data_IF_376021690939
#
_entry.id   IF_376021690939
#
_cell.length_a   1.000
_cell.length_b   1.000
_cell.length_c   1.000
_cell.angle_alpha   90.00
_cell.angle_beta   90.00
_cell.angle_gamma   90.00
#
_symmetry.space_group_name_H-M   'P 1'
#
loop_
_entity.id
_entity.type
_entity.pdbx_description
1 polymer ?
#
# COMPACT_ATOMS: atom_id res chain seq x y z
N UNK A 1 63.99 42.03 -24.51
CA UNK A 1 62.95 43.04 -24.64
C UNK A 1 61.69 42.60 -23.96
N UNK A 2 61.32 43.23 -22.59
CA UNK A 2 60.62 45.01 -22.58
C UNK A 2 59.38 44.49 -23.68
N UNK A 3 58.03 44.96 -23.55
CA UNK A 3 57.24 45.63 -22.38
C UNK A 3 55.79 44.83 -22.47
N UNK A 4 55.38 45.57 -21.34
CA UNK A 4 55.06 45.90 -20.20
C UNK A 4 53.43 46.14 -19.56
N UNK A 5 53.86 46.19 -18.21
CA UNK A 5 52.36 46.09 -17.35
C UNK A 5 51.59 47.59 -17.48
N UNK A 6 50.48 48.07 -17.15
CA UNK A 6 49.53 49.14 -16.41
C UNK A 6 48.87 48.12 -15.40
N UNK A 7 49.38 49.03 -14.51
CA UNK A 7 48.36 48.85 -12.41
C UNK A 7 47.68 50.51 -12.94
N UNK A 8 46.95 50.28 -11.82
CA UNK A 8 45.94 51.61 -11.63
C UNK A 8 45.40 51.47 -10.43
N UNK A 9 45.48 52.48 -9.37
CA UNK A 9 45.22 52.59 -7.76
C UNK A 9 44.37 53.72 -7.08
N UNK A 10 43.64 53.85 -6.37
CA UNK A 10 43.28 54.71 -5.64
C UNK A 10 42.58 53.82 -4.86
N UNK A 11 42.21 54.00 -3.43
CA UNK A 11 43.11 54.97 -2.37
C UNK A 11 41.96 55.63 -1.53
N UNK A 12 42.08 55.36 -0.31
CA UNK A 12 41.32 56.36 0.65
C UNK A 12 42.02 55.23 2.35
N UNK A 13 42.10 56.64 3.08
CA UNK A 13 42.54 57.06 4.15
C UNK A 13 41.52 56.56 5.81
N UNK A 14 41.81 56.06 6.89
CA UNK A 14 41.62 55.95 8.13
C UNK A 14 42.29 55.52 9.30
N UNK A 15 42.36 56.34 10.23
CA UNK A 15 43.59 56.79 11.48
C UNK A 15 43.37 55.77 12.45
N UNK A 16 44.15 55.55 13.40
CA UNK A 16 44.26 54.82 14.75
C UNK A 16 44.31 55.55 16.15
N UNK A 17 43.54 55.41 16.60
CA UNK A 17 43.81 55.89 18.29
C UNK A 17 43.94 54.94 19.25
N UNK A 18 44.40 54.55 20.07
CA UNK A 18 44.02 53.48 21.24
C UNK A 18 43.57 54.22 22.50
N UNK A 19 42.74 52.72 23.15
CA UNK A 19 43.02 52.90 24.79
C UNK A 19 42.64 51.62 25.41
N UNK A 20 43.03 51.16 26.44
CA UNK A 20 42.71 50.02 27.57
C UNK A 20 42.12 48.80 27.77
N UNK A 21 42.52 47.92 28.35
CA UNK A 21 42.13 46.87 28.97
C UNK A 21 40.98 46.75 29.93
N UNK A 22 39.56 45.60 29.68
CA UNK A 22 39.44 45.40 30.57
C UNK A 22 39.13 44.01 30.24
N UNK A 23 39.35 42.56 31.54
CA UNK A 23 39.29 41.50 31.43
C UNK A 23 37.83 41.10 32.00
N UNK A 24 36.80 39.75 31.27
CA UNK A 24 35.76 39.39 31.99
C UNK A 24 35.45 38.18 31.17
N UNK A 25 35.12 37.01 31.87
CA UNK A 25 34.48 35.97 31.35
C UNK A 25 33.41 35.48 30.87
N UNK A 26 33.38 34.31 29.98
CA UNK A 26 31.99 33.78 29.61
C UNK A 26 31.61 34.15 28.25
N UNK A 27 31.00 33.59 27.21
CA UNK A 27 30.44 32.21 27.29
C UNK A 27 30.56 31.50 25.78
N UNK A 28 30.44 30.35 25.51
CA UNK A 28 30.22 29.27 23.86
C UNK A 28 29.15 29.89 23.42
N UNK A 29 28.84 30.91 22.55
CA UNK A 29 27.47 31.00 21.46
C UNK A 29 27.91 29.33 20.74
N UNK A 30 27.23 28.50 20.58
CA UNK A 30 26.57 27.48 19.28
C UNK A 30 25.22 27.71 19.31
N UNK A 31 24.77 28.16 17.95
CA UNK A 31 23.40 28.36 17.61
C UNK A 31 22.84 26.99 17.31
N UNK A 32 22.12 26.55 18.31
CA UNK A 32 21.55 25.33 17.46
C UNK A 32 20.25 25.93 16.96
N UNK A 33 19.51 25.43 15.52
CA UNK A 33 18.55 25.60 14.86
C UNK A 33 17.50 24.95 15.72
N UNK A 34 16.46 25.45 16.00
CA UNK A 34 15.35 24.76 16.96
C UNK A 34 14.05 24.41 15.81
N UNK A 35 13.85 23.26 15.67
CA UNK A 35 12.83 22.14 15.46
C UNK A 35 11.82 22.68 16.42
N UNK A 36 10.96 23.26 15.79
CA UNK A 36 9.68 23.21 16.62
C UNK A 36 8.65 22.21 16.74
N UNK A 37 8.94 21.57 18.19
CA UNK A 37 7.76 20.78 18.53
C UNK A 37 6.93 21.43 19.47
N UNK A 38 5.95 21.75 19.54
CA UNK A 38 5.21 22.54 20.72
C UNK A 38 3.88 22.29 21.10
N UNK A 39 4.23 21.24 22.15
CA UNK A 39 3.15 21.04 23.51
C UNK A 39 3.77 21.11 25.08
N UNK A 40 3.42 22.23 25.47
CA UNK A 40 4.22 21.73 26.90
C UNK A 40 2.63 20.92 28.14
N UNK A 41 3.54 19.98 28.75
CA UNK A 41 1.83 19.49 29.88
C UNK A 41 2.81 18.50 31.22
N UNK A 42 3.34 19.00 32.71
CA UNK A 42 4.39 18.31 32.83
C UNK A 42 3.60 17.56 34.24
N UNK A 43 3.89 15.72 34.26
CA UNK A 43 4.42 14.97 35.65
C UNK A 43 2.92 15.14 36.41
N UNK A 44 3.21 13.71 37.41
CA UNK A 44 3.75 12.76 37.82
C UNK A 44 3.25 11.76 38.58
N UNK A 45 3.71 10.84 39.32
CA UNK A 45 3.59 9.43 39.43
C UNK A 45 2.87 8.70 39.83
N UNK A 46 2.30 7.61 40.30
CA UNK A 46 1.78 6.87 41.35
C UNK A 46 2.30 5.06 40.84
N UNK A 47 3.05 4.33 41.84
CA UNK A 47 3.86 2.98 41.90
C UNK A 47 2.85 1.77 41.93
N UNK A 48 2.83 0.53 41.84
CA UNK A 48 3.06 -1.15 41.84
C UNK A 48 2.30 -1.34 43.52
N UNK A 49 1.73 -2.71 43.40
CA UNK A 49 2.24 -3.78 43.33
C UNK A 49 1.89 -4.84 42.58
N UNK A 50 2.45 -5.95 42.39
CA UNK A 50 2.39 -7.39 41.85
C UNK A 50 1.80 -8.26 42.42
N UNK A 51 0.74 -9.33 41.34
CA UNK A 51 0.73 -10.74 41.95
C UNK A 51 0.91 -11.68 41.18
N UNK A 52 1.59 -12.77 41.28
CA UNK A 52 1.69 -14.38 40.75
C UNK A 52 1.12 -15.24 40.61
N UNK A 53 0.55 -15.78 39.73
CA UNK A 53 -0.18 -17.50 39.52
C UNK A 53 0.00 -18.30 38.62
N UNK A 54 0.42 -19.42 38.49
CA UNK A 54 0.86 -20.50 37.70
C UNK A 54 0.23 -21.79 37.85
N UNK A 55 0.02 -23.19 36.69
CA UNK A 55 0.45 -22.90 35.47
C UNK A 55 -0.89 -23.22 34.62
N UNK A 56 -1.10 -24.39 34.39
CA UNK A 56 -1.56 -25.12 32.68
C UNK A 56 -2.78 -25.73 32.76
N UNK A 57 -3.26 -25.85 31.40
CA UNK A 57 -3.84 -27.21 30.83
C UNK A 57 -3.89 -27.03 29.54
N UNK A 58 -3.29 -28.36 28.71
CA UNK A 58 -3.40 -27.96 26.87
C UNK A 58 -5.26 -28.06 26.85
N UNK A 59 -5.41 -27.30 25.52
CA UNK A 59 -6.43 -27.30 24.69
C UNK A 59 -6.27 -26.77 22.85
N UNK A 60 -6.40 -27.73 22.25
CA UNK A 60 -6.03 -27.99 21.29
C UNK A 60 -7.23 -27.38 20.48
N UNK A 61 -7.07 -26.31 19.57
CA UNK A 61 -8.63 -25.22 19.09
C UNK A 61 -8.77 -26.20 18.00
N UNK A 62 -10.08 -26.77 17.38
CA UNK A 62 -10.25 -27.45 15.87
C UNK A 62 -10.51 -26.28 15.28
N UNK A 63 -9.84 -25.63 14.06
CA UNK A 63 -10.72 -24.88 13.11
C UNK A 63 -11.96 -25.13 12.61
N UNK A 64 -12.96 -24.25 12.43
CA UNK A 64 -14.12 -24.32 11.89
C UNK A 64 -13.96 -24.15 10.27
N UNK A 65 -13.70 -25.17 9.86
CA UNK A 65 -13.96 -24.93 8.28
C UNK A 65 -15.52 -25.04 7.40
N UNK A 66 -15.85 -23.87 6.97
CA UNK A 66 -17.08 -23.78 6.14
C UNK A 66 -16.51 -24.78 4.69
N UNK A 67 -16.98 -25.79 4.79
CA UNK A 67 -16.77 -26.38 2.81
C UNK A 67 -18.05 -26.76 2.40
N UNK A 68 -18.31 -25.88 1.20
CA UNK A 68 -19.17 -26.45 0.48
C UNK A 68 -19.17 -27.94 -0.15
N UNK A 69 -20.27 -28.20 -0.87
CA UNK A 69 -20.82 -29.44 -0.68
C UNK A 69 -20.03 -30.78 -1.53
N UNK A 70 -18.75 -30.62 -1.58
CA UNK A 70 -17.59 -31.82 -2.12
C UNK A 70 -16.79 -32.57 -0.46
N UNK A 71 -17.10 -33.50 -0.59
CA UNK A 71 -16.10 -34.61 -0.09
C UNK A 71 -14.80 -34.22 -0.12
N UNK A 72 -14.05 -33.50 0.96
CA UNK A 72 -12.43 -33.26 0.66
C UNK A 72 -11.92 -34.34 1.55
N UNK A 73 -12.67 -35.02 2.03
CA UNK A 73 -11.71 -35.92 2.48
C UNK A 73 -12.78 -37.35 3.02
N UNK A 74 -12.12 -38.32 3.14
CA UNK A 74 -13.12 -39.82 3.57
C UNK A 74 -13.96 -40.12 4.62
N UNK A 75 -15.03 -40.17 4.59
CA UNK A 75 -16.17 -40.53 5.66
C UNK A 75 -16.17 -42.04 6.40
N UNK A 76 -15.82 -42.49 7.60
CA UNK A 76 -15.56 -43.77 8.45
C UNK A 76 -16.50 -43.28 9.59
N UNK A 77 -16.45 -44.54 10.08
CA UNK A 77 -16.85 -44.35 11.82
C UNK A 77 -16.17 -43.70 12.21
N UNK A 78 -16.87 -42.54 13.31
CA UNK A 78 -16.01 -41.86 14.21
C UNK A 78 -15.65 -40.31 13.55
N UNK A 79 -16.07 -40.33 12.38
CA UNK A 79 -16.06 -38.97 11.56
C UNK A 79 -17.27 -38.20 12.10
N UNK A 80 -17.07 -37.07 12.27
CA UNK A 80 -18.02 -36.15 12.26
C UNK A 80 -17.90 -34.94 11.76
N UNK A 81 -19.50 -34.09 11.30
CA UNK A 81 -19.29 -32.58 10.23
C UNK A 81 -20.55 -32.52 9.56
N UNK A 82 -20.66 -31.52 8.75
CA UNK A 82 -21.61 -31.00 8.06
C UNK A 82 -21.28 -32.24 6.82
N UNK A 83 -19.81 -32.50 6.11
CA UNK A 83 -19.94 -33.68 5.56
C UNK A 83 -21.02 -34.79 5.83
N UNK A 84 -21.15 -35.22 7.04
CA UNK A 84 -21.73 -36.32 7.63
C UNK A 84 -23.45 -36.16 7.82
N UNK A 85 -23.44 -35.00 7.68
CA UNK A 85 -24.98 -34.53 7.03
C UNK A 85 -25.90 -35.01 6.35
N UNK A 86 -24.46 -34.46 5.10
CA UNK A 86 -24.78 -34.37 3.76
C UNK A 86 -24.72 -35.91 3.47
N UNK A 87 -23.65 -36.94 3.72
CA UNK A 87 -23.88 -38.09 3.85
C UNK A 87 -25.73 -39.22 4.26
N UNK A 88 -25.66 -38.50 5.82
CA UNK A 88 -26.64 -39.20 5.95
C UNK A 88 -28.38 -38.74 5.12
N UNK A 89 -28.17 -37.37 4.57
CA UNK A 89 -29.48 -36.74 4.04
C UNK A 89 -29.51 -37.58 2.58
N UNK A 90 -28.13 -37.95 1.90
CA UNK A 90 -28.13 -38.99 0.65
C UNK A 90 -28.71 -40.58 0.66
N UNK A 91 -28.18 -40.73 2.10
CA UNK A 91 -28.94 -42.21 2.28
C UNK A 91 -30.07 -41.89 3.21
N UNK A 92 -30.70 -41.13 3.68
CA UNK A 92 -32.39 -40.94 3.72
C UNK A 92 -33.38 -40.98 2.85
N UNK A 93 -32.57 -40.14 1.58
CA UNK A 93 -33.05 -39.77 0.40
C UNK A 93 -33.36 -42.27 -0.44
N UNK A 94 -32.62 -42.53 0.03
CA UNK A 94 -32.01 -43.64 -1.00
C UNK A 94 -33.17 -44.51 0.24
N UNK A 95 -33.88 -44.00 1.57
CA UNK A 95 -34.36 -44.88 2.37
C UNK A 95 -34.24 -45.37 3.48
N UNK A 96 -32.80 -44.90 4.08
CA UNK A 96 -31.95 -45.44 5.03
C UNK A 96 -32.50 -44.66 6.68
N UNK A 97 -33.45 -44.20 6.55
CA UNK A 97 -34.14 -43.60 8.09
C UNK A 97 -32.99 -43.31 9.08
N UNK A 98 -31.96 -42.52 8.78
CA UNK A 98 -31.01 -42.56 9.69
C UNK A 98 -31.48 -40.79 10.37
N UNK A 99 -30.99 -40.62 11.63
CA UNK A 99 -31.08 -39.54 12.03
C UNK A 99 -29.96 -38.38 11.22
N UNK A 100 -29.78 -37.29 10.84
CA UNK A 100 -29.45 -36.02 10.21
C UNK A 100 -28.55 -35.36 11.77
N UNK A 101 -27.52 -36.05 12.40
CA UNK A 101 -26.65 -35.27 13.73
C UNK A 101 -25.52 -34.96 13.41
N UNK A 102 -24.94 -35.08 11.96
CA UNK A 102 -23.43 -34.86 11.87
C UNK A 102 -22.61 -36.01 12.30
N UNK A 103 -23.15 -37.15 12.94
CA UNK A 103 -22.28 -38.21 13.58
C UNK A 103 -21.89 -39.41 13.30
N UNK A 104 -21.09 -39.85 12.56
CA UNK A 104 -21.09 -41.11 11.89
C UNK A 104 -20.64 -42.04 12.97
N UNK A 105 -21.85 -42.44 13.33
CA UNK A 105 -21.79 -43.65 14.10
C UNK A 105 -22.66 -44.92 13.46
N UNK A 106 -22.70 -46.17 14.39
CA UNK A 106 -22.78 -47.46 14.06
C UNK A 106 -24.07 -47.32 12.96
N UNK A 107 -25.05 -46.59 13.06
CA UNK A 107 -26.02 -46.71 12.17
C UNK A 107 -25.97 -46.23 10.94
N UNK A 108 -25.15 -45.21 10.83
CA UNK A 108 -24.67 -44.45 9.94
C UNK A 108 -23.74 -45.48 8.88
N UNK A 109 -22.69 -46.49 9.45
CA UNK A 109 -22.17 -47.16 9.20
C UNK A 109 -23.36 -48.76 8.71
N UNK A 110 -23.65 -48.90 9.52
CA UNK A 110 -24.58 -49.83 8.46
C UNK A 110 -25.54 -49.77 7.18
N UNK A 111 -25.83 -48.37 7.40
CA UNK A 111 -26.87 -47.74 6.01
C UNK A 111 -25.51 -47.63 4.70
N UNK A 112 -24.61 -47.40 5.17
CA UNK A 112 -23.44 -47.04 3.86
C UNK A 112 -22.77 -48.42 3.88
N UNK A 113 -22.36 -49.31 4.55
CA UNK A 113 -22.40 -50.72 4.11
C UNK A 113 -23.53 -51.66 3.56
N UNK A 114 -24.73 -51.28 3.95
CA UNK A 114 -25.73 -51.86 2.78
C UNK A 114 -25.85 -51.12 1.84
N UNK A 115 -25.34 -49.45 1.48
CA UNK A 115 -25.52 -49.01 0.48
C UNK A 115 -24.37 -48.99 -0.53
N UNK A 116 -23.45 -49.40 -0.22
CA UNK A 116 -21.73 -49.99 -0.92
C UNK A 116 -22.50 -51.54 -1.28
N UNK A 117 -23.11 -52.56 -0.84
CA UNK A 117 -23.54 -53.70 -1.48
C UNK A 117 -24.70 -53.51 -2.28
N UNK A 118 -25.45 -53.04 -1.82
CA UNK A 118 -27.10 -52.54 -3.25
C UNK A 118 -26.54 -51.72 -4.58
N UNK A 119 -25.32 -51.11 -4.65
CA UNK A 119 -24.08 -50.30 -5.86
C UNK A 119 -22.73 -50.99 -5.90
N UNK A 120 -22.77 -52.36 -5.39
CA UNK A 120 -21.87 -53.29 -6.43
C UNK A 120 -20.30 -52.51 -5.77
N UNK A 121 -20.44 -51.58 -4.61
CA UNK A 121 -19.17 -51.67 -4.41
C UNK A 121 -18.70 -52.50 -3.04
N UNK A 122 -16.94 -52.57 -2.73
CA UNK A 122 -16.85 -53.16 -1.53
C UNK A 122 -17.40 -52.96 -0.50
N UNK A 123 -17.82 -53.46 0.88
CA UNK A 123 -19.01 -52.72 1.93
C UNK A 123 -17.85 -52.81 3.11
N UNK A 124 -17.07 -51.96 3.03
CA UNK A 124 -15.85 -51.13 4.01
C UNK A 124 -16.47 -50.73 4.86
N UNK A 125 -17.76 -50.13 4.97
CA UNK A 125 -18.37 -48.85 5.73
C UNK A 125 -17.45 -47.24 5.47
N UNK A 126 -16.29 -47.00 4.32
CA UNK A 126 -15.85 -46.01 4.27
C UNK A 126 -16.51 -45.60 2.79
N UNK A 127 -17.00 -43.94 3.06
CA UNK A 127 -16.95 -43.03 2.06
C UNK A 127 -15.45 -42.07 1.25
N UNK A 128 -15.57 -42.81 0.37
CA UNK A 128 -14.06 -42.26 -0.39
C UNK A 128 -14.86 -41.95 -2.24
N UNK A 129 -14.19 -41.28 -3.02
CA UNK A 129 -14.73 -41.04 -4.17
C UNK A 129 -15.63 -42.19 -4.76
N UNK A 130 -15.42 -43.05 -5.04
CA UNK A 130 -16.26 -44.65 -5.18
C UNK A 130 -17.27 -44.38 -4.80
N UNK A 131 -17.30 -44.74 -3.37
CA UNK A 131 -18.65 -44.75 -2.85
C UNK A 131 -19.38 -43.40 -3.51
N UNK A 132 -19.38 -41.82 -3.27
CA UNK A 132 -19.75 -40.89 -3.19
C UNK A 132 -20.38 -41.14 -4.96
N UNK A 133 -19.72 -41.31 -6.11
CA UNK A 133 -19.91 -41.07 -7.62
C UNK A 133 -21.32 -42.21 -7.40
N UNK A 134 -21.41 -43.66 -6.86
CA UNK A 134 -22.68 -43.57 -6.74
C UNK A 134 -24.09 -43.60 -6.49
N UNK A 135 -23.78 -42.40 -5.46
CA UNK A 135 -25.52 -41.76 -5.24
C UNK A 135 -25.77 -41.40 -6.55
N UNK A 136 -26.39 -41.85 -7.15
CA UNK A 136 -27.52 -41.49 -8.91
C UNK A 136 -28.54 -40.19 -8.66
N UNK A 137 -27.43 -39.24 -7.99
CA UNK A 137 -27.68 -37.43 -7.68
C UNK A 137 -28.00 -37.26 -9.06
N UNK A 138 -29.27 -37.34 -9.80
CA UNK A 138 -29.66 -36.53 -11.36
C UNK A 138 -29.27 -35.19 -10.87
N UNK A 139 -29.03 -33.98 -11.65
CA UNK A 139 -28.46 -32.86 -11.17
C UNK A 139 -30.03 -32.30 -10.84
N UNK A 140 -31.03 -32.43 -9.75
CA UNK A 140 -31.69 -31.93 -8.87
C UNK A 140 -31.81 -30.49 -9.12
N UNK A 141 -32.71 -29.23 -9.29
CA UNK A 141 -32.86 -28.63 -9.50
C UNK A 141 -33.12 -28.28 -7.53
N UNK A 142 -31.75 -28.63 -7.14
CA UNK A 142 -31.51 -27.88 -5.66
C UNK A 142 -31.77 -26.17 -6.41
N UNK A 143 -32.43 -25.42 -6.60
CA UNK A 143 -32.51 -24.12 -6.07
C UNK A 143 -32.20 -23.71 -4.58
N UNK A 144 -30.49 -24.35 -4.46
CA UNK A 144 -29.86 -23.23 -3.63
C UNK A 144 -30.15 -21.97 -4.59
N UNK A 145 -29.74 -21.14 -3.86
CA UNK A 145 -29.25 -19.60 -4.81
C UNK A 145 -28.06 -20.37 -5.25
N UNK A 146 -27.08 -20.51 -6.63
CA UNK A 146 -25.68 -19.94 -6.82
C UNK A 146 -25.89 -18.99 -6.45
N UNK A 147 -25.17 -18.87 -4.72
CA UNK A 147 -24.25 -17.48 -4.70
C UNK A 147 -24.20 -16.99 -5.75
N UNK A 148 -24.34 -16.08 -6.56
CA UNK A 148 -24.88 -15.47 -8.01
C UNK A 148 -23.19 -14.59 -7.49
N UNK A 149 -21.77 -15.14 -8.17
CA UNK A 149 -20.57 -14.94 -7.39
C UNK A 149 -20.52 -13.65 -7.55
N UNK A 150 -20.97 -12.98 -6.36
CA UNK A 150 -21.12 -11.32 -6.35
C UNK A 150 -19.73 -10.71 -7.10
N UNK A 151 -19.57 -10.28 -8.57
CA UNK A 151 -18.42 -9.78 -9.00
C UNK A 151 -18.55 -8.23 -8.42
N UNK A 152 -17.55 -7.96 -7.84
CA UNK A 152 -17.20 -6.39 -7.07
C UNK A 152 -16.20 -6.26 -8.34
N UNK A 153 -16.52 -4.81 -8.27
CA UNK A 153 -15.23 -4.19 -9.44
C UNK A 153 -14.20 -3.54 -8.25
N UNK A 154 -12.88 -4.03 -8.47
CA UNK A 154 -11.80 -3.36 -7.61
C UNK A 154 -11.15 -2.00 -8.89
N UNK A 155 -11.21 -0.79 -7.81
CA UNK A 155 -10.44 0.80 -8.45
C UNK A 155 -9.48 0.85 -7.54
N UNK A 156 -8.99 1.55 -8.14
CA UNK A 156 -7.47 2.41 -7.19
C UNK A 156 -7.50 4.10 -7.93
N UNK A 157 -7.27 4.66 -6.60
CA UNK A 157 -7.04 5.92 -6.89
C UNK A 157 -5.85 6.59 -5.64
N UNK A 158 -4.83 7.65 -6.16
CA UNK A 158 -4.06 8.17 -5.67
C UNK A 158 -4.30 9.92 -5.66
N UNK A 159 -3.83 10.44 -4.54
CA UNK A 159 -3.45 11.64 -4.62
C UNK A 159 -1.98 12.16 -4.10
N UNK A 160 -1.43 12.95 -4.45
CA UNK A 160 -0.76 13.82 -3.61
C UNK A 160 -1.43 15.15 -2.86
N UNK A 161 -0.99 14.71 -1.18
CA UNK A 161 -1.25 15.84 -0.48
C UNK A 161 -0.67 16.50 0.66
N UNK A 162 -1.39 17.29 1.58
CA UNK A 162 -0.81 17.79 2.28
C UNK A 162 -1.21 17.21 4.20
N UNK A 163 -1.08 16.32 4.22
CA UNK A 163 -1.67 15.29 5.57
C UNK A 163 -0.96 16.24 6.54
N UNK A 164 0.09 16.13 6.72
CA UNK A 164 0.83 16.80 8.02
C UNK A 164 1.96 17.95 7.47
N UNK A 165 1.85 18.96 8.50
CA UNK A 165 2.54 20.22 8.22
C UNK A 165 3.25 20.67 7.01
N UNK A 166 4.44 21.62 6.52
CA UNK A 166 4.72 21.96 5.63
C UNK A 166 5.98 20.98 4.76
N UNK A 167 6.70 20.33 5.25
CA UNK A 167 8.18 20.12 5.30
C UNK A 167 7.81 18.66 4.23
N UNK A 168 6.78 18.17 4.25
CA UNK A 168 6.77 17.25 2.97
C UNK A 168 5.48 17.12 2.07
N UNK A 169 5.19 16.13 1.53
CA UNK A 169 4.00 15.77 0.65
C UNK A 169 3.70 14.49 0.93
N UNK A 170 2.25 14.19 0.85
CA UNK A 170 1.71 12.68 1.12
C UNK A 170 1.27 12.34 -0.10
N UNK A 171 1.96 10.87 -0.20
CA UNK A 171 1.07 9.76 -1.43
C UNK A 171 0.34 8.89 -0.47
N UNK A 172 -1.25 9.74 -0.66
CA UNK A 172 -2.21 8.15 -0.46
C UNK A 172 -2.61 7.83 -1.41
N UNK A 173 -3.25 6.61 -0.96
CA UNK A 173 -3.59 5.42 -2.25
C UNK A 173 -4.91 4.76 -1.65
N UNK A 174 -5.72 4.79 -2.36
CA UNK A 174 -7.06 3.85 -2.01
C UNK A 174 -7.11 3.01 -2.93
N UNK A 175 -7.91 1.59 -2.60
CA UNK A 175 -8.38 0.49 -3.85
C UNK A 175 -9.82 0.28 -2.95
N UNK A 176 -10.85 1.01 -3.99
CA UNK A 176 -12.68 0.97 -3.39
C UNK A 176 -12.92 -0.41 -4.11
N UNK A 177 -14.43 -0.33 -3.91
CA UNK A 177 -15.37 -1.23 -4.67
C UNK A 177 -16.60 -0.54 -4.42
N UNK A 178 -17.24 0.15 -5.52
CA UNK A 178 -18.12 0.89 -5.26
C UNK A 178 -17.86 2.22 -4.34
N UNK A 179 -18.42 2.36 -3.42
CA UNK A 179 -18.26 3.56 -2.50
C UNK A 179 -17.20 2.75 -1.31
N UNK A 180 -16.94 2.18 -1.41
CA UNK A 180 -16.57 1.29 0.13
C UNK A 180 -15.00 1.40 0.37
N UNK A 181 -13.83 1.60 0.58
CA UNK A 181 -12.67 1.11 1.13
C UNK A 181 -12.15 -0.39 1.22
N UNK A 182 -11.56 -0.72 0.23
CA UNK A 182 -10.97 -1.92 0.53
C UNK A 182 -9.81 -2.60 1.23
N UNK A 183 -9.24 -1.72 0.54
CA UNK A 183 -7.42 -1.16 0.89
C UNK A 183 -7.09 0.21 1.05
N UNK A 184 -6.30 1.11 1.78
CA UNK A 184 -5.32 2.12 2.03
C UNK A 184 -4.00 2.00 2.13
N UNK A 185 -3.12 3.17 1.37
CA UNK A 185 -1.69 3.16 1.83
C UNK A 185 -1.27 4.37 1.93
N UNK A 186 -0.77 4.69 2.68
CA UNK A 186 -0.12 6.20 3.21
C UNK A 186 1.37 5.84 3.33
N UNK A 187 1.89 7.04 2.72
CA UNK A 187 3.29 7.47 2.78
C UNK A 187 3.88 8.73 2.70
N UNK A 188 4.64 9.93 2.92
CA UNK A 188 5.25 10.71 3.14
C UNK A 188 6.51 11.40 2.65
N UNK A 189 6.65 12.04 2.20
CA UNK A 189 8.03 12.28 1.37
C UNK A 189 8.81 12.94 1.66
N UNK A 190 9.58 13.39 2.52
CA UNK A 190 10.54 14.77 2.85
C UNK A 190 11.97 14.82 2.78
N UNK A 191 12.78 15.74 3.00
CA UNK A 191 14.16 15.79 2.66
C UNK A 191 15.04 15.57 3.95
N UNK A 192 15.50 14.18 4.49
CA UNK A 192 16.41 14.00 5.11
C UNK A 192 17.61 14.00 5.32
N UNK A 193 18.68 14.24 5.95
CA UNK A 193 19.76 13.47 6.38
C UNK A 193 20.31 12.26 5.85
N UNK A 194 21.43 13.01 4.61
CA UNK A 194 21.88 11.66 3.35
C UNK A 194 22.49 10.27 4.32
N UNK A 195 23.36 11.12 5.54
CA UNK A 195 24.07 9.54 6.55
C UNK A 195 23.12 9.11 7.40
N UNK A 196 21.36 9.46 7.85
CA UNK A 196 20.96 8.54 8.26
C UNK A 196 19.46 8.25 7.59
N UNK A 197 18.92 8.15 6.65
CA UNK A 197 17.99 8.35 5.89
C UNK A 197 18.50 7.67 4.20
N UNK A 198 17.64 6.82 3.62
CA UNK A 198 17.62 6.10 2.50
C UNK A 198 16.62 7.00 1.55
N UNK A 199 17.27 7.80 0.70
CA UNK A 199 16.55 8.42 -0.49
C UNK A 199 15.88 7.27 -1.42
N UNK A 200 15.32 8.42 -1.81
CA UNK A 200 14.14 7.43 -3.48
C UNK A 200 15.24 7.05 -4.47
N UNK A 201 14.78 6.63 -5.50
CA UNK A 201 15.88 6.05 -6.28
C UNK A 201 16.12 7.21 -7.36
N UNK A 202 17.00 6.99 -7.86
CA UNK A 202 18.21 8.12 -8.63
C UNK A 202 18.65 9.45 -7.55
N UNK A 203 18.32 9.36 -6.28
CA UNK A 203 19.21 10.04 -5.18
C UNK A 203 20.84 10.66 -5.19
N UNK A 204 21.45 9.31 -6.03
CA UNK A 204 22.74 9.23 -6.24
C UNK A 204 23.14 9.47 -8.00
N UNK A 205 22.09 9.94 -8.74
CA UNK A 205 21.83 10.33 -10.35
C UNK A 205 21.12 11.66 -10.26
N UNK A 206 20.99 11.75 -11.49
CA UNK A 206 20.64 12.89 -11.97
C UNK A 206 19.39 14.10 -11.21
N UNK A 207 18.30 13.10 -11.13
CA UNK A 207 17.70 13.24 -10.04
C UNK A 207 18.06 14.07 -8.44
N UNK A 208 18.93 13.35 -8.12
CA UNK A 208 19.22 13.98 -6.47
C UNK A 208 20.03 14.62 -6.77
N UNK A 209 20.60 15.29 -7.68
CA UNK A 209 21.75 16.05 -7.99
C UNK A 209 21.66 17.98 -7.12
N UNK A 210 20.08 18.07 -7.29
CA UNK A 210 19.96 19.22 -6.83
C UNK A 210 19.18 19.48 -5.55
N UNK A 211 19.30 18.39 -4.52
CA UNK A 211 18.75 18.50 -3.26
C UNK A 211 19.19 19.67 -2.51
N UNK A 212 18.98 19.81 -1.64
CA UNK A 212 19.39 20.73 -0.49
C UNK A 212 21.13 19.67 0.14
N UNK A 213 21.51 20.75 0.24
CA UNK A 213 23.14 19.96 1.03
C UNK A 213 22.84 19.03 2.03
N UNK A 214 23.46 17.95 1.65
CA UNK A 214 23.54 17.20 3.04
C UNK A 214 22.30 16.43 3.32
N UNK A 215 21.62 16.42 2.31
CA UNK A 215 19.51 15.34 2.27
C UNK A 215 19.59 14.93 0.66
N UNK A 216 18.85 13.68 1.07
CA UNK A 216 17.99 12.92 0.30
C UNK A 216 16.21 13.52 0.40
N UNK A 217 15.92 13.17 -0.87
CA UNK A 217 14.41 13.06 -0.76
C UNK A 217 14.14 11.67 -0.16
N UNK A 218 13.30 11.30 0.77
CA UNK A 218 13.25 9.88 1.38
C UNK A 218 11.47 10.19 1.20
N UNK A 219 11.52 8.23 1.39
CA UNK A 219 9.90 7.94 1.70
C UNK A 219 9.79 7.68 3.49
N UNK A 220 8.98 8.37 4.17
CA UNK A 220 8.51 7.66 5.65
C UNK A 220 8.64 6.42 6.03
N UNK A 221 7.96 5.57 5.17
CA UNK A 221 7.92 4.08 5.20
C UNK A 221 9.22 3.36 5.27
N UNK A 222 9.87 4.19 3.99
CA UNK A 222 11.23 3.44 3.80
C UNK A 222 12.25 3.36 4.99
N UNK A 223 12.09 4.94 5.22
CA UNK A 223 13.22 5.19 6.71
C UNK A 223 11.95 5.12 8.12
N UNK A 224 11.21 4.03 8.05
CA UNK A 224 10.37 4.62 9.49
C UNK A 224 10.82 4.02 10.78
N UNK A 225 12.30 3.60 10.77
CA UNK A 225 12.93 3.35 12.16
C UNK A 225 13.34 4.81 12.56
N UNK A 226 14.33 5.42 11.66
CA UNK A 226 15.06 6.60 11.89
C UNK A 226 13.92 7.77 11.69
N UNK A 227 12.75 7.55 11.38
CA UNK A 227 11.81 8.43 11.24
C UNK A 227 11.18 8.51 12.66
N UNK A 228 10.91 7.31 13.09
CA UNK A 228 9.93 6.64 14.35
C UNK A 228 11.18 7.06 15.78
N UNK A 229 12.56 6.96 15.67
CA UNK A 229 13.31 7.23 16.53
C UNK A 229 13.73 8.80 16.79
N UNK A 230 13.31 10.02 15.71
CA UNK A 230 13.31 11.41 15.51
C UNK A 230 11.95 11.70 16.16
N UNK A 231 10.70 11.48 15.92
CA UNK A 231 9.42 11.21 16.65
C UNK A 231 9.20 11.16 18.48
N UNK A 232 10.46 9.99 18.52
CA UNK A 232 10.63 9.86 19.72
C UNK A 232 11.03 10.82 20.48
N UNK A 233 12.42 11.42 20.31
CA UNK A 233 13.40 11.83 20.63
C UNK A 233 12.94 13.55 20.59
N UNK A 234 11.97 13.89 19.70
CA UNK A 234 11.88 15.52 19.21
C UNK A 234 10.64 15.79 19.50
N UNK A 235 9.63 15.15 19.92
CA UNK A 235 8.39 15.21 19.93
C UNK A 235 7.79 13.96 20.61
N UNK A 236 8.37 13.22 21.77
CA UNK A 236 8.05 12.33 22.85
C UNK A 236 7.21 11.46 22.31
N UNK A 237 7.07 10.79 20.59
CA UNK A 237 6.23 9.63 20.68
C UNK A 237 6.64 8.63 20.86
N UNK A 238 5.45 8.06 21.52
CA UNK A 238 4.74 6.45 21.60
C UNK A 238 5.04 5.57 20.85
N UNK A 239 4.46 5.73 20.00
CA UNK A 239 3.52 4.96 18.77
C UNK A 239 4.58 5.38 17.05
N UNK A 240 5.50 4.09 16.79
CA UNK A 240 6.09 4.42 15.66
C UNK A 240 5.47 4.48 14.10
N UNK A 241 6.02 5.28 13.31
CA UNK A 241 5.56 5.97 11.81
C UNK A 241 4.37 4.94 11.43
N UNK A 242 5.14 3.80 11.09
CA UNK A 242 4.82 2.84 10.10
C UNK A 242 3.13 2.04 11.41
N UNK A 243 3.19 2.26 12.60
CA UNK A 243 2.24 1.64 13.34
C UNK A 243 1.54 2.89 13.61
N UNK A 244 1.92 4.15 13.62
CA UNK A 244 0.40 4.72 13.20
C UNK A 244 -0.46 4.91 11.83
N UNK A 245 0.42 4.82 10.46
CA UNK A 245 -0.12 4.39 9.42
C UNK A 245 -0.79 3.35 9.09
N UNK A 246 -0.22 2.73 9.63
CA UNK A 246 -0.91 0.86 9.88
C UNK A 246 -2.17 1.34 10.89
N UNK A 247 -2.55 1.75 11.60
CA UNK A 247 -3.70 2.21 12.58
C UNK A 247 -5.45 2.65 11.68
N UNK A 248 -4.32 3.85 11.20
CA UNK A 248 -5.19 4.47 9.89
C UNK A 248 -5.99 4.10 8.59
N UNK A 249 -4.55 2.90 8.44
CA UNK A 249 -4.85 2.22 7.30
C UNK A 249 -5.92 1.09 7.59
N UNK A 250 -5.90 0.47 8.32
CA UNK A 250 -7.15 -0.22 9.07
C UNK A 250 -8.22 0.05 9.34
N UNK A 251 -8.11 1.40 9.89
CA UNK A 251 -9.59 2.46 10.40
C UNK A 251 -10.47 2.63 9.43
N UNK A 252 -9.74 3.24 8.17
CA UNK A 252 -10.52 3.26 6.79
C UNK A 252 -11.23 2.08 6.09
N UNK A 253 -10.24 0.66 5.89
CA UNK A 253 -10.82 0.18 5.51
C UNK A 253 -11.99 -0.40 6.25
N UNK A 254 -12.81 -1.09 4.43
CA UNK A 254 -14.50 -1.40 5.22
C UNK A 254 -15.28 -0.41 5.15
N UNK A 255 -14.87 0.47 4.97
CA UNK A 255 -15.60 1.59 5.41
C UNK A 255 -16.24 2.72 4.02
N UNK A 256 -17.43 3.25 4.30
CA UNK A 256 -17.50 3.98 2.90
C UNK A 256 -17.08 5.23 2.43
N UNK A 257 -16.87 5.99 1.61
CA UNK A 257 -16.34 7.42 1.76
C UNK A 257 -17.08 8.28 2.71
N UNK A 258 -18.47 8.55 2.44
CA UNK A 258 -19.82 8.95 2.87
C UNK A 258 -19.60 8.71 4.31
N UNK A 259 -19.20 7.78 4.93
CA UNK A 259 -18.89 7.75 6.46
C UNK A 259 -17.95 8.20 6.72
N UNK A 260 -16.84 8.08 6.16
CA UNK A 260 -15.43 9.02 6.62
C UNK A 260 -15.71 10.45 6.05
N UNK A 261 -16.16 10.70 5.54
CA UNK A 261 -16.75 12.52 5.15
C UNK A 261 -18.09 12.66 6.15
N UNK A 262 -18.77 12.09 6.61
CA UNK A 262 -19.29 12.43 8.34
C UNK A 262 -18.08 12.37 9.41
N UNK A 263 -17.62 11.10 9.73
CA UNK A 263 -16.49 11.63 10.26
C UNK A 263 -16.07 12.89 10.57
N UNK A 264 -14.85 12.91 9.39
CA UNK A 264 -14.26 14.24 8.84
C UNK A 264 -15.48 15.80 9.06
N UNK A 265 -16.30 15.62 9.08
CA UNK A 265 -17.46 17.00 9.26
C UNK A 265 -17.71 17.18 10.33
N UNK A 266 -17.67 15.92 11.36
CA UNK A 266 -17.99 15.96 13.09
C UNK A 266 -17.39 15.91 13.92
N UNK A 267 -15.64 15.36 13.84
CA UNK A 267 -14.66 15.07 14.52
C UNK A 267 -13.84 16.14 14.62
N UNK A 268 -13.43 17.22 15.69
CA UNK A 268 -12.42 18.08 15.73
C UNK A 268 -10.86 17.92 15.14
N UNK A 269 -10.37 18.69 13.94
CA UNK A 269 -9.51 17.84 13.49
C UNK A 269 -8.42 17.30 14.66
N UNK A 270 -7.92 17.84 15.74
CA UNK A 270 -7.16 18.00 16.95
C UNK A 270 -7.64 16.53 17.73
N UNK A 271 -8.85 15.62 17.05
CA UNK A 271 -9.46 14.69 18.55
C UNK A 271 -9.95 13.42 16.73
N UNK A 272 -9.09 13.94 15.77
CA UNK A 272 -8.80 12.46 14.71
C UNK A 272 -7.89 11.26 15.21
N UNK A 273 -7.13 11.72 15.94
CA UNK A 273 -6.66 10.39 16.74
C UNK A 273 -7.27 9.35 17.63
N UNK A 274 -7.94 10.53 18.26
CA UNK A 274 -9.02 9.54 19.42
C UNK A 274 -9.97 8.94 18.66
N UNK A 275 -10.37 9.11 17.68
CA UNK A 275 -10.98 8.15 16.96
C UNK A 275 -10.64 6.95 16.39
N UNK A 276 -9.38 7.10 16.07
CA UNK A 276 -8.68 5.85 15.28
C UNK A 276 -7.62 5.32 16.58
N UNK A 277 -7.91 4.12 16.41
CA UNK A 277 -7.61 3.24 17.80
C UNK A 277 -6.03 2.60 17.24
N UNK A 278 -5.33 3.41 18.14
CA UNK A 278 -4.00 2.87 17.66
C UNK A 278 -2.84 3.82 16.54
N UNK A 279 -3.66 5.12 16.59
CA UNK A 279 -3.19 6.44 15.81
C UNK A 279 -2.59 7.35 17.13
N UNK A 280 -1.79 7.80 17.21
CA UNK A 280 -1.23 9.09 18.03
C UNK A 280 -0.83 10.42 17.23
N UNK A 281 -1.15 10.39 15.93
CA UNK A 281 -0.60 11.52 15.19
C UNK A 281 -1.91 12.82 15.18
N UNK A 282 -1.31 13.86 16.01
CA UNK A 282 -2.20 15.24 15.66
C UNK A 282 -2.84 15.52 14.24
N UNK A 283 -2.22 14.82 13.15
CA UNK A 283 -2.35 15.03 11.71
C UNK A 283 -3.35 13.94 11.54
N UNK A 284 -3.96 13.11 12.39
CA UNK A 284 -4.42 11.55 11.74
C UNK A 284 -5.74 12.55 10.84
N UNK A 285 -6.18 13.54 10.79
CA UNK A 285 -6.99 13.87 10.56
C UNK A 285 -7.18 14.22 9.19
N UNK A 286 -5.60 15.10 8.72
CA UNK A 286 -5.02 15.12 7.54
C UNK A 286 -4.91 14.22 6.52
N UNK A 287 -4.19 12.89 7.21
CA UNK A 287 -4.04 11.33 6.29
C UNK A 287 -5.76 10.56 5.97
N UNK A 288 -6.40 10.69 6.77
CA UNK A 288 -7.95 10.37 6.49
C UNK A 288 -8.48 10.84 5.26
N UNK A 289 -8.55 12.47 5.61
CA UNK A 289 -8.77 13.40 4.26
C UNK A 289 -8.11 13.25 2.92
N UNK A 290 -6.60 12.41 3.27
CA UNK A 290 -5.85 12.22 1.71
C UNK A 290 -6.72 10.75 1.46
N UNK A 291 -6.62 10.06 2.44
CA UNK A 291 -7.34 8.89 1.67
C UNK A 291 -8.42 8.45 1.68
N UNK A 292 -9.55 9.97 1.54
CA UNK A 292 -11.08 9.75 1.30
C UNK A 292 -10.39 10.33 -0.13
N UNK A 293 -9.56 11.27 -0.56
CA UNK A 293 -10.31 12.24 -1.51
C UNK A 293 -8.85 11.20 -2.99
N UNK A 294 -8.03 10.32 -2.04
CA UNK A 294 -7.11 9.40 -2.73
C UNK A 294 -8.49 8.27 -3.37
N UNK A 295 -9.54 7.91 -2.68
CA UNK A 295 -10.75 6.95 -2.64
C UNK A 295 -11.97 7.53 -3.93
N UNK A 296 -12.04 9.00 -3.75
CA UNK A 296 -12.68 9.78 -4.80
C UNK A 296 -12.11 9.65 -6.28
N UNK A 297 -10.46 9.96 -5.96
CA UNK A 297 -9.96 9.89 -7.09
C UNK A 297 -9.78 8.34 -7.95
N UNK A 298 -10.50 7.42 -7.33
CA UNK A 298 -10.34 5.93 -7.41
C UNK A 298 -10.81 5.64 -9.27
N UNK A 299 -10.42 5.76 -10.08
CA UNK A 299 -11.01 5.28 -11.46
C UNK A 299 -11.24 3.87 -11.99
N UNK A 300 -12.32 3.48 -13.08
CA UNK A 300 -12.67 2.66 -13.38
C UNK A 300 -11.97 1.82 -14.77
N UNK A 301 -11.33 3.27 -15.26
CA UNK A 301 -10.97 2.66 -17.08
C UNK A 301 -9.80 1.29 -16.71
N UNK A 302 -9.31 0.97 -15.46
CA UNK A 302 -8.78 -0.01 -15.59
C UNK A 302 -8.94 -0.77 -14.26
N UNK A 303 -9.69 -1.32 -14.59
CA UNK A 303 -10.45 -2.83 -13.43
C UNK A 303 -11.14 -4.01 -13.87
N UNK A 304 -11.00 -5.27 -12.90
CA UNK A 304 -11.34 -5.95 -12.85
C UNK A 304 -12.43 -6.46 -11.73
N UNK A 305 -13.37 -7.43 -12.14
CA UNK A 305 -14.24 -7.69 -11.16
C UNK A 305 -13.09 -8.99 -10.50
N UNK A 306 -13.36 -9.07 -9.14
CA UNK A 306 -13.32 -10.02 -8.47
C UNK A 306 -14.91 -10.66 -7.38
N UNK A 307 -14.32 -11.89 -6.55
CA UNK A 307 -15.31 -12.22 -6.13
C UNK A 307 -15.41 -11.26 -4.44
N UNK A 308 -16.81 -10.81 -3.99
CA UNK A 308 -17.32 -9.85 -3.34
C UNK A 308 -16.47 -10.43 -1.72
N UNK A 309 -16.36 -11.89 -1.52
CA UNK A 309 -16.06 -12.47 -0.68
C UNK A 309 -14.53 -12.30 -0.54
N UNK A 310 -14.07 -11.59 -1.62
CA UNK A 310 -12.24 -11.57 -1.24
C UNK A 310 -11.71 -10.08 -1.57
N UNK A 311 -13.11 -9.02 -1.28
CA UNK A 311 -12.75 -7.51 -0.80
C UNK A 311 -11.73 -7.54 0.09
N UNK A 312 -12.23 -8.20 1.65
CA UNK A 312 -11.58 -8.22 2.58
C UNK A 312 -10.26 -8.18 2.57
N UNK A 313 -9.69 -9.09 1.65
CA UNK A 313 -8.43 -10.49 1.20
C UNK A 313 -7.64 -8.97 0.45
N UNK A 314 -8.24 -7.84 -0.24
CA UNK A 314 -7.18 -7.09 -0.87
C UNK A 314 -6.62 -6.56 0.01
N UNK A 315 -4.98 -6.16 -0.38
CA UNK A 315 -3.99 -5.95 0.39
C UNK A 315 -3.13 -4.61 -1.12
N UNK A 316 -2.81 -3.60 -0.69
CA UNK A 316 -2.07 -2.56 -1.28
C UNK A 316 -0.26 -2.96 -0.99
N UNK A 317 0.08 -3.30 -1.78
CA UNK A 317 2.01 -2.63 -1.91
C UNK A 317 2.02 -2.02 -2.75
N UNK A 318 3.20 -0.91 -2.28
CA UNK A 318 3.51 0.18 -2.97
C UNK A 318 5.47 0.00 -2.88
N UNK A 319 6.12 0.49 -3.63
CA UNK A 319 7.67 0.89 -3.61
C UNK A 319 7.96 1.90 -4.43
N UNK A 320 8.99 2.64 -4.45
CA UNK A 320 9.92 3.79 -5.03
C UNK A 320 10.67 2.52 -6.21
N UNK A 321 10.98 3.32 -7.24
CA UNK A 321 11.38 2.35 -8.12
C UNK A 321 12.05 3.07 -9.23
N UNK A 322 13.30 2.82 -9.97
CA UNK A 322 13.59 3.21 -11.42
C UNK A 322 13.28 2.93 -12.14
N UNK A 323 12.04 2.88 -12.77
CA UNK A 323 11.52 2.41 -14.07
C UNK A 323 11.76 2.88 -15.46
N UNK A 324 12.23 4.27 -15.35
CA UNK A 324 12.57 4.88 -16.29
C UNK A 324 13.98 5.87 -16.09
N UNK A 325 15.30 6.34 -17.09
CA UNK A 325 15.92 6.99 -16.82
C UNK A 325 16.47 7.33 -15.39
N UNK A 326 17.13 8.15 -15.36
CA UNK A 326 17.67 8.73 -14.46
C UNK A 326 17.42 10.12 -13.48
N UNK A 327 16.43 10.79 -14.42
CA UNK A 327 15.87 12.05 -13.62
C UNK A 327 14.50 12.27 -13.17
N UNK A 328 13.97 10.94 -12.96
CA UNK A 328 12.99 10.54 -11.67
C UNK A 328 12.84 8.93 -11.17
N UNK A 329 11.98 9.11 -9.94
CA UNK A 329 12.03 8.03 -9.63
C UNK A 329 10.09 7.75 -9.54
N UNK A 330 9.85 6.49 -9.33
CA UNK A 330 8.44 5.92 -9.80
C UNK A 330 8.23 5.38 -8.91
N UNK A 331 6.60 5.87 -8.14
CA UNK A 331 5.69 4.94 -7.45
C UNK A 331 4.91 4.67 -8.10
N UNK A 332 4.98 3.29 -7.65
CA UNK A 332 4.48 1.97 -8.47
C UNK A 332 3.78 1.55 -7.17
N UNK A 333 2.15 1.11 -7.51
CA UNK A 333 1.63 0.50 -6.14
C UNK A 333 0.79 -0.56 -7.16
N UNK A 334 0.18 -1.48 -6.31
CA UNK A 334 -0.73 -2.53 -6.89
C UNK A 334 -1.44 -3.06 -5.51
N UNK A 335 -2.66 -3.09 -5.85
CA UNK A 335 -3.80 -3.68 -5.03
C UNK A 335 -3.82 -4.98 -5.52
N UNK A 336 -4.00 -6.29 -4.66
CA UNK A 336 -3.59 -7.64 -4.75
C UNK A 336 -4.65 -8.45 -4.29
N UNK A 337 -5.13 -9.67 -4.86
CA UNK A 337 -5.66 -10.30 -3.97
C UNK A 337 -4.99 -11.85 -3.96
N UNK A 338 -4.56 -12.13 -3.12
CA UNK A 338 -3.79 -13.09 -3.17
C UNK A 338 -2.48 -12.90 -3.95
N UNK A 339 -1.99 -13.66 -5.14
CA UNK A 339 -1.14 -13.43 -5.65
C UNK A 339 -1.24 -12.54 -7.54
N UNK A 340 -2.40 -12.36 -6.96
CA UNK A 340 -2.96 -12.02 -8.59
C UNK A 340 -3.55 -10.04 -8.45
N UNK A 341 -2.64 -9.39 -9.17
CA UNK A 341 -3.31 -7.89 -9.34
C UNK A 341 -4.27 -7.32 -9.64
N UNK A 342 -5.29 -6.75 -9.02
CA UNK A 342 -6.35 -6.51 -9.12
C UNK A 342 -7.16 -5.43 -9.76
N UNK A 343 -5.78 -4.34 -9.45
CA UNK A 343 -5.79 -3.15 -9.74
C UNK A 343 -4.13 -2.09 -9.71
N UNK A 344 -3.70 -1.28 -10.42
CA UNK A 344 -2.58 -1.10 -9.81
C UNK A 344 -2.72 0.32 -10.23
N UNK A 345 -1.42 1.07 -10.04
CA UNK A 345 -1.27 2.60 -10.28
C UNK A 345 0.50 3.03 -10.72
N UNK A 346 0.52 3.96 -11.11
CA UNK A 346 2.32 3.88 -11.87
C UNK A 346 1.90 5.78 -11.87
N UNK A 347 3.10 6.53 -11.23
CA UNK A 347 3.18 7.33 -11.32
C UNK A 347 4.81 8.05 -11.28
N UNK A 348 5.66 8.91 -12.50
CA UNK A 348 6.85 9.56 -11.84
C UNK A 348 6.74 10.61 -11.38
N UNK A 349 7.83 10.80 -10.18
CA UNK A 349 8.11 12.53 -9.85
C UNK A 349 9.54 12.78 -10.22
N UNK A 350 9.45 14.18 -10.88
CA UNK A 350 10.30 15.14 -11.81
C UNK A 350 10.29 16.41 -11.30
N UNK A 351 11.36 16.95 -11.46
CA UNK A 351 11.78 18.56 -11.59
C UNK A 351 11.68 19.23 -12.51
N UNK A 352 10.48 20.11 -13.03
CA UNK A 352 9.88 20.28 -13.67
C UNK A 352 10.11 22.01 -13.82
N UNK A 353 9.67 22.48 -14.67
CA UNK A 353 9.59 24.12 -14.70
C UNK A 353 8.29 24.85 -14.07
N UNK A 354 8.72 25.32 -13.30
CA UNK A 354 7.43 26.04 -12.33
C UNK A 354 6.37 26.87 -13.05
N UNK A 355 6.43 27.05 -14.15
CA UNK A 355 5.90 28.07 -15.50
C UNK A 355 4.94 27.09 -16.06
N UNK A 356 5.34 25.58 -16.08
CA UNK A 356 4.72 24.96 -17.14
C UNK A 356 4.07 23.54 -16.26
N UNK A 357 4.14 23.73 -15.25
CA UNK A 357 4.13 22.16 -14.13
C UNK A 357 3.82 22.32 -12.85
N UNK A 358 2.22 21.64 -12.33
CA UNK A 358 2.34 22.04 -11.23
C UNK A 358 3.18 20.91 -10.53
N UNK A 359 3.40 21.57 -9.09
CA UNK A 359 4.21 21.21 -7.83
C UNK A 359 3.20 20.08 -6.92
N UNK A 360 3.81 19.06 -6.49
CA UNK A 360 3.51 18.92 -5.47
C UNK A 360 2.70 19.87 -3.99
N UNK A 361 2.01 19.14 -3.37
CA UNK A 361 1.49 19.93 -2.19
C UNK A 361 3.06 20.03 -1.16
N UNK A 362 2.60 21.51 -0.41
CA UNK A 362 4.04 22.15 -0.02
C UNK A 362 5.23 22.00 -1.01
N UNK A 363 4.93 22.75 -2.20
CA UNK A 363 5.98 23.30 -3.44
C UNK A 363 6.05 24.34 -3.11
N UNK A 364 5.19 25.61 -2.67
CA UNK A 364 5.45 26.16 -2.12
C UNK A 364 5.60 26.83 -0.59
N UNK A 365 5.74 26.02 -0.09
CA UNK A 365 6.16 26.23 1.31
C UNK A 365 7.30 25.45 1.70
N UNK A 366 7.59 25.17 2.93
CA UNK A 366 8.79 24.85 3.44
C UNK A 366 9.55 23.51 2.46
N UNK A 367 8.85 22.27 2.34
CA UNK A 367 8.95 21.50 1.08
C UNK A 367 9.91 21.77 0.05
N UNK A 368 9.10 22.80 -0.57
CA UNK A 368 9.73 23.50 -1.83
C UNK A 368 10.96 24.04 -1.98
N UNK A 369 11.21 25.04 -0.96
CA UNK A 369 12.62 25.98 -0.02
C UNK A 369 13.65 26.09 -1.08
N UNK A 370 14.08 24.29 -1.19
CA UNK A 370 15.08 23.98 -1.81
C UNK A 370 15.36 23.30 -2.90
N UNK A 371 14.35 23.33 -4.04
CA UNK A 371 14.24 22.97 -5.27
C UNK A 371 15.14 24.16 -6.11
N UNK A 372 15.93 23.01 -7.05
CA UNK A 372 16.26 23.53 -7.98
C UNK A 372 15.73 25.00 -8.79
N UNK A 373 16.66 26.02 -8.70
CA UNK A 373 15.80 27.33 -9.24
C UNK A 373 14.98 26.92 -10.64
N UNK A 374 14.10 27.70 -10.75
CA UNK A 374 12.63 27.89 -11.46
C UNK A 374 11.86 26.24 -11.82
N UNK A 375 12.31 25.32 -10.83
CA UNK A 375 11.52 23.93 -10.99
C UNK A 375 10.62 24.35 -9.80
N UNK A 376 9.65 22.55 -10.05
CA UNK A 376 9.04 22.30 -8.93
C UNK A 376 9.36 20.55 -9.14
N UNK A 377 8.80 19.95 -7.78
CA UNK A 377 9.28 18.65 -8.11
C UNK A 377 7.73 18.40 -8.54
N UNK A 378 7.24 17.77 -9.48
CA UNK A 378 6.14 17.11 -9.81
C UNK A 378 5.77 16.04 -10.28
N UNK A 379 4.19 15.09 -10.42
CA UNK A 379 3.91 14.33 -10.77
C UNK A 379 3.40 13.96 -12.02
N UNK A 380 4.29 13.62 -12.97
CA UNK A 380 3.80 12.91 -14.14
C UNK A 380 2.56 12.77 -14.22
N UNK A 381 1.44 12.63 -13.42
CA UNK A 381 0.08 12.34 -14.11
C UNK A 381 -0.85 13.41 -13.52
N UNK A 382 0.04 13.97 -12.73
CA UNK A 382 -0.93 14.93 -12.06
C UNK A 382 -0.79 16.59 -13.95
N UNK A 383 0.77 16.18 -14.05
CA UNK A 383 0.58 17.12 -15.44
C UNK A 383 0.77 16.44 -16.74
N UNK A 384 0.19 15.54 -16.73
CA UNK A 384 0.11 14.59 -18.21
C UNK A 384 -0.12 15.13 -19.51
N UNK A 385 -0.96 16.12 -19.58
CA UNK A 385 -1.00 16.93 -20.77
C UNK A 385 0.23 18.01 -20.65
N UNK A 386 1.20 18.50 -20.06
CA UNK A 386 2.51 18.82 -20.15
C UNK A 386 3.35 18.35 -20.41
N UNK A 387 3.76 16.75 -19.92
CA UNK A 387 4.44 15.99 -20.03
C UNK A 387 4.43 14.80 -21.37
N UNK A 388 3.14 14.78 -22.09
CA UNK A 388 3.17 14.38 -23.12
C UNK A 388 3.09 15.25 -23.95
N UNK A 389 2.88 16.58 -23.98
CA UNK A 389 3.59 17.82 -25.23
C UNK A 389 5.01 17.93 -24.89
N UNK A 390 5.86 17.89 -24.32
CA UNK A 390 7.09 17.24 -23.54
C UNK A 390 7.81 16.38 -24.49
N UNK A 391 6.94 14.97 -24.37
CA UNK A 391 7.68 13.80 -25.17
C UNK A 391 6.97 13.84 -26.48
N UNK A 392 6.01 14.53 -27.05
CA UNK A 392 5.58 14.67 -28.66
C UNK A 392 6.31 15.38 -29.21
N UNK A 393 7.23 16.45 -28.76
CA UNK A 393 7.83 17.20 -29.48
C UNK A 393 9.59 17.12 -29.28
N UNK A 394 9.79 16.28 -27.78
CA UNK A 394 11.33 16.28 -27.69
C UNK A 394 11.55 14.48 -28.07
N UNK A 395 10.79 13.70 -28.04
CA UNK A 395 10.89 12.34 -28.40
C UNK A 395 9.70 11.62 -29.17
N UNK A 396 9.05 12.72 -30.38
CA UNK A 396 8.56 11.81 -31.53
C UNK A 396 7.70 11.44 -31.09
N UNK A 397 6.90 11.58 -29.75
CA UNK A 397 5.99 10.32 -29.16
C UNK A 397 4.72 10.84 -29.79
N UNK A 398 3.68 9.49 -30.12
CA UNK A 398 2.41 9.37 -31.19
C UNK A 398 1.31 9.11 -29.71
N UNK A 399 1.96 8.60 -28.48
CA UNK A 399 0.49 8.12 -27.33
C UNK A 399 1.55 9.19 -26.32
N UNK A 400 -0.02 9.82 -25.32
CA UNK A 400 0.12 10.33 -24.75
C UNK A 400 0.57 9.62 -23.34
N UNK A 401 1.37 10.04 -22.08
CA UNK A 401 1.86 9.48 -20.85
C UNK A 401 0.71 8.59 -20.57
N UNK A 402 0.04 9.11 -19.68
CA UNK A 402 -1.13 8.56 -18.91
C UNK A 402 -1.65 7.65 -19.77
N UNK A 403 -1.85 7.31 -21.10
CA UNK A 403 -2.44 6.15 -22.22
C UNK A 403 -1.49 5.04 -22.08
N UNK A 404 -0.23 5.83 -22.26
CA UNK A 404 0.53 4.59 -21.84
C UNK A 404 0.73 3.78 -20.30
N UNK A 405 0.48 4.33 -19.43
CA UNK A 405 0.09 4.13 -18.10
C UNK A 405 -1.25 3.44 -18.19
N UNK A 406 -1.92 3.62 -18.78
CA UNK A 406 -3.46 2.88 -18.72
C UNK A 406 -3.39 1.79 -19.93
N UNK A 407 -2.00 1.86 -20.73
CA UNK A 407 -2.09 0.72 -21.50
C UNK A 407 -1.22 -0.63 -20.73
N UNK A 408 -0.49 0.10 -19.69
CA UNK A 408 0.82 -0.68 -19.00
C UNK A 408 -0.44 -1.65 -17.66
N UNK A 409 -0.85 -0.35 -17.24
CA UNK A 409 -2.04 -1.31 -16.03
C UNK A 409 -2.79 -2.04 -16.47
N UNK A 410 -3.72 -1.60 -18.12
CA UNK A 410 -4.38 -3.00 -18.12
C UNK A 410 -3.45 -4.06 -18.98
N UNK A 411 -2.55 -4.51 -18.77
CA UNK A 411 -1.85 -5.44 -19.10
C UNK A 411 -1.30 -6.01 -17.69
N UNK A 412 -1.15 -5.72 -16.62
CA UNK A 412 -0.95 -6.05 -15.64
C UNK A 412 -2.17 -6.36 -14.69
N UNK A 413 -3.08 -5.90 -14.73
CA UNK A 413 -4.50 -6.23 -14.11
C UNK A 413 -4.85 -7.67 -14.72
N UNK A 414 -5.30 -8.63 -13.37
CA UNK A 414 -5.87 -9.83 -13.91
C UNK A 414 -4.61 -10.86 -13.46
N UNK A 415 -3.43 -10.97 -13.84
CA UNK A 415 -2.27 -11.58 -14.07
C UNK A 415 -1.51 -11.55 -12.48
N UNK A 416 -1.61 -12.97 -12.06
CA UNK A 416 -0.42 -13.37 -11.04
C UNK A 416 0.99 -12.74 -11.20
N UNK A 417 1.59 -12.86 -9.88
CA UNK A 417 3.10 -12.12 -9.66
C UNK A 417 3.83 -13.21 -10.52
N UNK A 418 3.68 -14.31 -10.80
CA UNK A 418 3.99 -15.47 -11.60
C UNK A 418 4.15 -15.30 -13.27
N UNK A 419 2.99 -15.36 -13.41
CA UNK A 419 2.56 -14.88 -14.88
C UNK A 419 3.38 -13.50 -15.35
N UNK A 420 3.37 -12.40 -14.45
CA UNK A 420 4.34 -11.13 -14.92
C UNK A 420 5.71 -11.45 -14.81
N UNK A 421 6.30 -12.38 -13.59
CA UNK A 421 7.38 -12.78 -13.70
C UNK A 421 8.01 -13.63 -15.09
N UNK A 422 7.34 -14.36 -15.77
CA UNK A 422 7.44 -15.08 -16.78
C UNK A 422 7.56 -14.27 -18.30
N UNK A 423 6.84 -12.88 -18.08
CA UNK A 423 7.05 -12.33 -19.30
C UNK A 423 7.84 -10.91 -18.93
N UNK A 424 8.28 -10.90 -17.89
CA UNK A 424 9.80 -10.31 -17.48
C UNK A 424 10.70 -10.72 -18.70
N UNK A 425 10.62 -12.22 -17.80
CA UNK A 425 11.68 -13.04 -17.85
C UNK A 425 12.02 -13.48 -19.15
N UNK A 426 11.04 -13.76 -19.99
CA UNK A 426 10.73 -14.39 -21.62
C UNK A 426 10.86 -13.34 -22.69
N UNK A 427 10.68 -12.11 -22.23
CA UNK A 427 10.53 -10.62 -22.98
C UNK A 427 12.15 -9.71 -23.22
N UNK A 428 12.62 -9.60 -24.10
CA UNK A 428 13.43 -8.19 -23.98
C UNK A 428 13.11 -7.30 -23.42
N UNK A 429 13.70 -6.61 -22.76
CA UNK A 429 13.57 -4.72 -22.27
C UNK A 429 13.37 -4.24 -22.99
N UNK A 430 13.34 -4.02 -24.60
CA UNK A 430 13.83 -3.31 -25.39
C UNK A 430 11.94 -3.71 -26.43
N UNK A 431 11.74 -5.01 -26.08
CA UNK A 431 10.49 -5.34 -26.94
C UNK A 431 9.08 -5.49 -25.73
N UNK A 432 9.60 -5.08 -24.28
CA UNK A 432 8.32 -5.39 -23.66
C UNK A 432 7.24 -4.03 -24.18
N UNK A 433 7.63 -3.08 -24.77
CA UNK A 433 6.69 -2.63 -25.39
C UNK A 433 5.62 -3.33 -26.09
N UNK A 434 6.26 -3.34 -27.19
CA UNK A 434 5.47 -4.62 -28.18
C UNK A 434 4.47 -5.37 -28.04
N UNK A 435 4.45 -6.74 -26.84
CA UNK A 435 4.24 -7.41 -25.62
C UNK A 435 2.94 -6.57 -25.14
N UNK A 436 2.72 -4.88 -24.73
CA UNK A 436 1.86 -4.40 -24.02
C UNK A 436 0.56 -3.21 -25.01
N UNK A 437 -0.21 -4.11 -26.04
CA UNK A 437 -1.43 -3.51 -26.93
C UNK A 437 -1.73 -1.91 -26.10
N UNK A 438 -0.90 -0.69 -27.04
CA UNK A 438 -1.01 0.60 -26.75
C UNK A 438 -0.09 1.03 -25.99
N UNK A 439 0.86 0.81 -25.24
CA UNK A 439 2.02 1.16 -25.10
C UNK A 439 3.17 1.20 -26.01
N UNK A 440 3.46 2.40 -26.11
CA UNK A 440 5.01 2.74 -26.57
C UNK A 440 5.77 3.47 -25.97
N UNK A 441 6.19 3.45 -24.70
CA UNK A 441 7.63 3.98 -23.69
C UNK A 441 8.27 2.43 -23.80
N UNK A 442 9.32 2.75 -24.33
CA UNK A 442 10.78 2.02 -24.40
C UNK A 442 10.98 1.17 -23.38
N UNK A 443 10.75 1.81 -21.82
CA UNK A 443 10.87 2.04 -20.51
C UNK A 443 9.24 0.84 -20.02
N UNK A 444 8.64 0.48 -21.03
CA UNK A 444 7.62 -0.65 -20.44
C UNK A 444 7.78 -1.56 -19.42
N UNK A 445 8.89 -2.24 -19.77
CA UNK A 445 9.74 -3.24 -18.75
C UNK A 445 9.88 -2.91 -17.62
N UNK A 446 10.53 -1.44 -17.23
CA UNK A 446 10.61 -0.97 -16.36
C UNK A 446 9.82 -0.78 -15.45
N UNK A 447 8.39 -0.42 -15.65
CA UNK A 447 6.89 0.00 -14.92
C UNK A 447 6.50 -1.38 -14.66
N UNK A 448 6.64 -1.92 -15.58
CA UNK A 448 5.90 -3.78 -15.48
C UNK A 448 6.29 -3.99 -14.36
N UNK A 449 8.05 -3.95 -13.93
CA UNK A 449 9.06 -4.13 -12.87
C UNK A 449 8.66 -3.87 -11.59
N UNK A 450 8.52 -2.49 -11.81
CA UNK A 450 7.80 -1.48 -11.00
C UNK A 450 6.60 -2.33 -9.93
N UNK A 451 5.51 -2.29 -10.94
CA UNK A 451 4.17 -2.74 -10.46
C UNK A 451 4.57 -4.63 -9.85
N UNK A 452 5.14 -5.34 -10.20
CA UNK A 452 5.86 -6.30 -9.37
C UNK A 452 6.15 -6.19 -8.69
N UNK A 453 7.46 -5.81 -8.22
CA UNK A 453 7.44 -5.42 -6.98
C UNK A 453 6.65 -4.97 -5.85
N UNK A 454 5.70 -3.93 -6.33
CA UNK A 454 4.74 -3.21 -5.74
C UNK A 454 3.50 -4.23 -4.92
N UNK A 455 3.50 -5.42 -6.09
CA UNK A 455 2.64 -6.44 -5.94
C UNK A 455 3.03 -7.54 -4.83
N UNK A 456 4.71 -8.02 -4.97
CA UNK A 456 5.09 -8.58 -3.87
C UNK A 456 5.03 -7.45 -2.24
N UNK A 457 5.52 -6.80 -2.35
CA UNK A 457 5.63 -5.94 -1.35
C UNK A 457 4.42 -6.13 -0.21
N UNK A 458 2.90 -6.17 -1.17
CA UNK A 458 1.83 -6.32 -0.80
C UNK A 458 1.39 -7.33 -0.13
N UNK A 459 2.11 -8.62 0.05
CA UNK A 459 2.10 -10.13 0.49
C UNK A 459 2.38 -9.89 1.76
#
# INVERSE_FOLDING_TARGET
MKKNVKLLAFGLVGALVLSTWTIGPSTKFFGADTVSAATTGESSPSKTPTTTTKVPTTSKTSTVSKTSGQLTRLLALHSYGEDVKLLQTLLNQLGYKLKVDGIYGPKTLAAVKSFQIKKGLKADGVVGPKTFAKFNIAPAQTTVPIAKEEKATVMIGKVDYAAHGTKCFTVAVAAVSGDKIVAAYIDDYQYMPKDAAKGVPNSDADFGKNYPEGNVLGSKMTNAEYYSQNMKTKAQATVPIDKNFAAIEQYVKGKTIKELEAVLSSTPKDKMADAVSGATLADTYGYVSAIVEAAKAAKSDVSIQVDAKELSNVKIGKVDYAAHGTKCFTVAVAAVVGDKVVASYIDDYQFMPKDAAKGVPNSDADFGKNYPQGNVLGSKMTNADYYSQNMKTKANATVPIDKNFDAIRKYVTGKTIAELEAALSSTPKDKMADAVSGATLADTYGYISAIVNAAKAAK
#
